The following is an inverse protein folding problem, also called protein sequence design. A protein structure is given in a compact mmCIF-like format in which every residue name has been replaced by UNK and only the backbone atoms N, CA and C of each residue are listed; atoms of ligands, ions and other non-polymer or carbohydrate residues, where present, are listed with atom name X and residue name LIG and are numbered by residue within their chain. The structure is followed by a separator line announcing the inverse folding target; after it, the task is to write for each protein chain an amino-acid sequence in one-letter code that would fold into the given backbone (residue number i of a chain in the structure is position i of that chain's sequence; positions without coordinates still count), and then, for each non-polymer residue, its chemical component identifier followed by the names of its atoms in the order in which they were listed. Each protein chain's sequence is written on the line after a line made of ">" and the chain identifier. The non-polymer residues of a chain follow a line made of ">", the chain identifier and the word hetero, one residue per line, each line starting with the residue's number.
data_IF_373668187679
#
_entry.id   IF_373668187679
#
_cell.length_a   1.000
_cell.length_b   1.000
_cell.length_c   1.000
_cell.angle_alpha   90.00
_cell.angle_beta   90.00
_cell.angle_gamma   90.00
#
_symmetry.space_group_name_H-M   'P 1'
#
loop_
_entity.id
_entity.type
_entity.pdbx_description
1 polymer ?
#
# COMPACT_ATOMS: atom_id res chain seq x y z
N UNK A 1 25.93 9.22 -15.53
CA UNK A 1 25.21 8.96 -14.38
C UNK A 1 23.73 8.71 -14.46
N UNK A 2 22.57 8.21 -13.85
CA UNK A 2 21.45 8.36 -13.76
C UNK A 2 21.16 9.63 -13.16
N UNK A 3 20.12 9.92 -13.56
CA UNK A 3 19.47 11.89 -12.96
C UNK A 3 19.20 11.07 -11.64
N UNK A 4 18.83 12.21 -10.51
CA UNK A 4 18.55 12.17 -8.94
C UNK A 4 17.35 11.48 -9.53
N UNK A 5 16.12 11.87 -9.73
CA UNK A 5 14.58 11.77 -10.39
C UNK A 5 14.31 10.18 -11.31
N UNK A 6 15.31 9.69 -11.43
CA UNK A 6 15.50 8.34 -11.81
C UNK A 6 15.68 6.97 -10.88
N UNK A 7 16.40 7.69 -10.01
CA UNK A 7 16.97 6.73 -8.87
C UNK A 7 15.75 6.62 -8.24
N UNK A 8 15.40 7.84 -7.61
CA UNK A 8 14.30 7.86 -6.75
C UNK A 8 13.38 7.08 -7.36
N UNK A 9 13.15 7.65 -8.55
CA UNK A 9 12.28 6.17 -8.83
C UNK A 9 12.29 5.02 -8.80
N UNK A 10 13.25 4.38 -9.54
CA UNK A 10 13.84 3.52 -8.74
C UNK A 10 14.23 2.53 -7.24
N UNK A 11 14.09 3.44 -6.55
CA UNK A 11 14.17 3.38 -4.91
C UNK A 11 12.47 3.04 -4.98
N UNK A 12 11.75 4.23 -4.94
CA UNK A 12 10.40 3.76 -4.69
C UNK A 12 9.38 2.47 -5.25
N UNK A 13 9.96 1.74 -6.44
CA UNK A 13 10.00 0.90 -6.86
C UNK A 13 10.60 -0.37 -6.44
N UNK A 14 11.53 -0.19 -5.87
CA UNK A 14 12.14 -1.08 -5.28
C UNK A 14 11.56 -1.39 -3.30
N UNK A 15 11.25 0.00 -2.99
CA UNK A 15 10.25 -0.26 -1.46
C UNK A 15 9.18 -0.66 -2.19
N UNK A 16 8.31 -0.49 -2.66
CA UNK A 16 7.20 -1.61 -3.23
C UNK A 16 7.21 -2.87 -3.49
N UNK A 17 8.26 -3.28 -3.87
CA UNK A 17 8.28 -4.65 -4.08
C UNK A 17 9.48 -5.25 -2.75
N UNK A 18 9.25 -4.87 -2.26
CA UNK A 18 10.36 -5.60 -0.92
C UNK A 18 9.33 -5.30 0.59
N UNK A 19 8.54 -3.92 -0.01
CA UNK A 19 7.22 -4.37 1.73
C UNK A 19 6.44 -5.14 0.86
N UNK A 20 6.05 -5.10 -0.42
CA UNK A 20 4.85 -5.89 -0.63
C UNK A 20 5.15 -7.68 -0.33
N UNK A 21 6.57 -8.23 0.02
CA UNK A 21 6.70 -9.52 0.59
C UNK A 21 6.96 -10.60 -0.40
N UNK A 22 7.55 -9.61 -1.36
CA UNK A 22 7.64 -10.31 -2.67
C UNK A 22 9.04 -11.51 -2.49
N UNK A 23 10.02 -11.24 -1.50
CA UNK A 23 10.82 -12.42 -0.83
C UNK A 23 10.34 -13.47 -0.08
N UNK A 24 9.48 -13.16 -0.16
CA UNK A 24 8.56 -14.04 1.09
C UNK A 24 7.57 -15.06 -0.08
N UNK A 25 7.49 -14.66 -1.21
CA UNK A 25 6.76 -14.83 -2.33
C UNK A 25 7.10 -15.98 -3.10
N UNK A 26 8.43 -15.91 -3.14
CA UNK A 26 9.68 -16.40 -3.98
C UNK A 26 9.92 -17.72 -2.85
N UNK A 27 10.37 -17.26 -1.83
CA UNK A 27 10.46 -18.49 -0.96
C UNK A 27 9.25 -19.80 -0.44
N UNK A 28 8.24 -18.33 -0.11
CA UNK A 28 7.13 -19.82 0.47
C UNK A 28 5.56 -20.19 -0.04
N UNK A 29 6.04 -19.76 -1.89
CA UNK A 29 4.91 -20.10 -2.64
C UNK A 29 3.77 -19.75 -2.23
N UNK A 30 3.19 -18.63 -1.23
CA UNK A 30 2.13 -19.05 -0.60
C UNK A 30 0.85 -18.47 -1.58
N UNK A 31 -0.33 -18.86 -1.51
CA UNK A 31 -1.65 -19.38 -2.03
C UNK A 31 -2.04 -17.65 -2.52
N UNK A 32 -2.19 -17.19 -3.84
CA UNK A 32 -2.76 -15.94 -4.04
C UNK A 32 -3.90 -15.89 -3.19
N UNK A 33 -4.96 -15.98 -2.85
CA UNK A 33 -5.73 -15.67 -2.51
C UNK A 33 -6.59 -16.73 -1.43
N UNK A 34 -6.98 -16.38 -0.04
CA UNK A 34 -7.31 -17.77 0.77
C UNK A 34 -8.78 -17.94 0.63
N UNK A 35 -9.79 -19.25 0.69
CA UNK A 35 -10.53 -19.84 0.63
C UNK A 35 -11.18 -20.13 2.21
N UNK A 36 -12.35 -19.36 2.68
CA UNK A 36 -12.96 -19.63 3.68
C UNK A 36 -14.26 -20.65 3.46
N UNK A 37 -14.22 -21.81 4.01
CA UNK A 37 -16.10 -22.57 3.48
C UNK A 37 -16.70 -21.81 4.86
N UNK A 38 -18.24 -21.08 4.21
CA UNK A 38 -19.18 -20.99 4.87
C UNK A 38 -19.67 -22.35 5.40
N UNK A 39 -20.64 -22.28 6.79
CA UNK A 39 -21.29 -23.36 7.41
C UNK A 39 -22.27 -24.33 5.72
N UNK A 40 -22.67 -23.05 5.01
CA UNK A 40 -23.23 -24.02 3.70
C UNK A 40 -22.23 -24.88 2.70
N UNK A 41 -21.15 -24.51 2.48
CA UNK A 41 -20.06 -25.38 1.88
C UNK A 41 -19.64 -24.32 0.88
N UNK A 42 -20.19 -23.07 0.74
CA UNK A 42 -19.73 -22.08 -0.57
C UNK A 42 -18.11 -21.44 -0.23
N UNK A 43 -17.22 -21.01 -0.76
CA UNK A 43 -16.05 -20.99 -0.70
C UNK A 43 -16.05 -19.65 -0.76
N UNK A 44 -16.10 -18.54 0.45
CA UNK A 44 -15.63 -17.31 0.14
C UNK A 44 -14.17 -17.13 0.65
N UNK A 45 -13.88 -16.01 -0.62
CA UNK A 45 -12.62 -15.62 -0.89
C UNK A 45 -11.87 -14.72 0.47
N UNK A 46 -10.60 -14.76 0.69
CA UNK A 46 -10.48 -14.30 2.21
C UNK A 46 -9.14 -13.63 1.93
N UNK A 47 -9.11 -12.83 1.62
CA UNK A 47 -7.94 -11.58 0.93
C UNK A 47 -6.82 -11.61 2.04
N UNK A 48 -7.47 -11.80 3.31
CA UNK A 48 -6.68 -11.54 5.04
C UNK A 48 -6.34 -13.11 5.23
N UNK A 49 -5.06 -13.36 5.78
CA UNK A 49 -4.92 -14.61 6.42
C UNK A 49 -4.66 -14.24 7.96
N UNK A 50 -6.22 -14.60 8.75
CA UNK A 50 -6.50 -14.55 10.19
C UNK A 50 -5.53 -15.47 10.96
N UNK A 51 -5.38 -14.45 12.27
CA UNK A 51 -4.45 -15.29 13.27
C UNK A 51 -2.97 -15.88 13.07
N UNK A 52 -2.67 -15.48 11.39
CA UNK A 52 -1.22 -15.77 11.43
C UNK A 52 -0.32 -14.70 10.98
N UNK A 53 0.51 -13.78 12.26
CA UNK A 53 0.83 -12.82 12.05
C UNK A 53 2.18 -12.77 11.05
N UNK A 54 3.04 -13.94 11.02
CA UNK A 54 4.08 -14.06 10.09
C UNK A 54 3.64 -15.11 8.35
N UNK A 55 2.06 -15.41 8.61
CA UNK A 55 1.92 -15.54 6.87
C UNK A 55 1.13 -14.67 6.30
N UNK A 56 1.28 -14.66 5.02
CA UNK A 56 0.77 -13.60 3.99
C UNK A 56 0.47 -13.71 3.18
N UNK A 57 -0.89 -13.68 2.36
CA UNK A 57 -0.80 -13.97 1.19
C UNK A 57 -0.53 -12.87 0.34
N UNK A 58 -0.04 -13.29 -1.54
CA UNK A 58 0.26 -12.58 -2.02
C UNK A 58 -0.37 -10.88 -2.38
N UNK A 59 -2.18 -10.96 -2.16
CA UNK A 59 -2.56 -10.02 -2.39
C UNK A 59 -2.88 -9.27 -1.32
N UNK A 60 -2.68 -9.83 -0.63
CA UNK A 60 -2.26 -8.77 1.02
C UNK A 60 -1.22 -8.12 1.35
N UNK A 61 0.04 -8.92 0.58
CA UNK A 61 1.43 -8.12 0.78
C UNK A 61 1.21 -6.86 -0.38
N UNK A 62 0.41 -6.98 -1.53
CA UNK A 62 0.67 -5.95 -2.65
C UNK A 62 -0.38 -5.29 -2.38
N UNK A 63 -1.16 -5.31 -1.28
CA UNK A 63 -2.58 -4.38 -1.16
C UNK A 63 -2.18 -3.45 0.07
N UNK A 64 -1.01 -4.00 1.07
CA UNK A 64 -0.47 -3.30 1.91
C UNK A 64 0.53 -1.95 1.50
N UNK A 65 1.55 -2.88 0.61
CA UNK A 65 2.79 -2.37 -0.30
C UNK A 65 2.01 -1.03 -0.96
N UNK A 66 1.35 -1.37 -1.89
CA UNK A 66 0.47 0.06 -2.50
C UNK A 66 -0.60 1.19 -1.39
N UNK A 67 -0.88 0.92 -0.53
CA UNK A 67 -0.84 1.71 0.44
C UNK A 67 0.22 2.49 1.07
N UNK A 68 1.28 1.84 1.33
CA UNK A 68 2.14 2.32 1.41
C UNK A 68 3.09 3.24 0.77
N UNK A 69 2.99 3.33 -0.61
CA UNK A 69 3.66 3.99 -1.42
C UNK A 69 2.25 4.71 -1.84
N UNK A 70 1.31 5.08 -1.62
CA UNK A 70 0.11 5.77 -2.02
C UNK A 70 0.45 7.02 -0.51
N UNK A 71 0.55 6.51 0.39
CA UNK A 71 0.84 7.50 2.06
C UNK A 71 2.08 8.44 1.58
N UNK A 72 2.78 7.47 0.85
CA UNK A 72 4.56 8.17 0.82
C UNK A 72 4.68 8.90 -0.15
N UNK A 73 3.38 9.05 -1.13
CA UNK A 73 3.30 9.79 -2.41
C UNK A 73 2.24 11.01 -1.99
N UNK A 74 1.59 10.79 -1.05
CA UNK A 74 0.74 12.05 -0.26
C UNK A 74 1.44 12.65 0.30
N UNK A 75 2.66 12.52 1.09
CA UNK A 75 3.91 13.68 1.62
C UNK A 75 4.27 14.61 0.22
N UNK A 76 5.04 13.70 -0.66
CA UNK A 76 5.87 14.26 -1.52
C UNK A 76 4.87 15.47 -2.71
N UNK A 77 3.51 15.15 -2.74
CA UNK A 77 2.57 16.25 -3.42
C UNK A 77 2.28 16.65 -2.11
N UNK A 78 2.12 16.82 -1.20
CA UNK A 78 2.39 18.12 -0.13
C UNK A 78 3.68 18.85 -0.41
N UNK A 79 4.70 18.44 -0.06
CA UNK A 79 6.13 19.15 -0.19
C UNK A 79 5.86 20.03 -1.81
N UNK A 80 5.08 19.54 -2.39
CA UNK A 80 5.12 20.16 -4.07
C UNK A 80 4.42 21.26 -4.03
N UNK A 81 3.29 21.67 -3.04
CA UNK A 81 2.37 22.41 -3.14
C UNK A 81 2.96 23.42 -2.42
N UNK A 82 3.92 23.41 -1.46
CA UNK A 82 4.71 24.63 -1.04
C UNK A 82 5.49 25.52 -2.22
N UNK A 83 5.90 25.11 -3.68
CA UNK A 83 6.35 25.43 -4.42
C UNK A 83 5.01 27.03 -5.12
N UNK A 84 5.93 28.60 -4.39
CA UNK A 84 5.70 29.45 -5.19
C UNK A 84 4.96 30.04 -6.48
N UNK A 85 5.62 29.20 -7.63
CA UNK A 85 5.17 29.25 -8.75
C UNK A 85 3.49 28.09 -8.99
N UNK A 86 3.02 27.98 -8.21
CA UNK A 86 1.92 27.35 -8.75
C UNK A 86 0.24 27.90 -8.41
N UNK A 87 -0.54 28.09 -9.60
CA UNK A 87 -1.73 29.10 -8.91
C UNK A 87 -2.26 28.58 -8.05
N UNK A 88 -3.28 29.28 -7.13
CA UNK A 88 -4.39 28.94 -6.22
C UNK A 88 -5.03 28.29 -6.32
N UNK A 89 -5.96 27.95 -7.55
CA UNK A 89 -6.57 26.53 -6.84
C UNK A 89 -6.15 25.18 -7.33
N UNK A 90 -4.67 25.28 -8.22
CA UNK A 90 -4.16 23.90 -8.60
C UNK A 90 -3.35 23.51 -7.05
N UNK A 91 -2.55 24.76 -6.57
CA UNK A 91 -2.96 24.56 -4.88
C UNK A 91 -3.15 23.76 -3.96
N UNK A 92 -4.36 24.40 -3.82
CA UNK A 92 -5.60 23.82 -3.22
C UNK A 92 -5.65 22.35 -4.05
N UNK A 93 -6.22 22.48 -4.98
CA UNK A 93 -6.22 20.46 -5.33
C UNK A 93 -5.70 19.47 -5.04
N UNK A 94 -4.17 20.06 -5.01
CA UNK A 94 -2.67 19.22 -4.56
C UNK A 94 -3.30 18.87 -2.95
N UNK A 95 -3.37 19.84 -2.70
CA UNK A 95 -3.41 19.82 -0.97
C UNK A 95 -4.27 19.15 -0.40
N UNK A 96 -5.71 18.84 -1.16
CA UNK A 96 -6.65 18.10 -0.88
C UNK A 96 -6.07 16.49 -1.18
N UNK A 97 -5.72 16.36 -2.34
CA UNK A 97 -5.36 15.16 -3.18
C UNK A 97 -4.10 14.76 -1.49
N UNK A 98 -3.28 15.40 -1.62
CA UNK A 98 -2.00 15.33 -0.68
C UNK A 98 -2.62 14.33 0.70
N UNK A 99 -3.67 15.03 1.06
CA UNK A 99 -4.19 15.03 2.41
C UNK A 99 -5.06 13.78 2.75
N UNK A 100 -6.09 14.12 1.63
CA UNK A 100 -6.43 12.30 1.38
C UNK A 100 -6.46 11.36 0.89
N UNK A 101 -4.78 11.37 0.50
CA UNK A 101 -3.96 10.14 0.20
C UNK A 101 -3.49 9.58 1.58
N UNK A 102 -2.55 10.37 2.21
CA UNK A 102 -2.60 10.12 3.66
C UNK A 102 -3.16 9.62 4.27
N UNK A 103 -4.68 10.11 4.72
CA UNK A 103 -5.68 9.59 5.45
C UNK A 103 -5.87 8.23 4.44
N UNK A 104 -6.37 8.17 3.73
CA UNK A 104 -7.12 6.75 3.08
C UNK A 104 -6.06 5.56 3.35
N UNK A 105 -4.95 6.16 3.32
CA UNK A 105 -3.46 5.00 3.43
C UNK A 105 -3.51 4.29 5.00
N UNK A 106 -3.31 5.81 5.79
CA UNK A 106 -3.40 5.25 7.66
C UNK A 106 -4.52 4.44 7.67
N UNK A 107 -5.78 4.85 7.45
CA UNK A 107 -7.12 4.51 7.85
C UNK A 107 -7.24 2.95 7.21
N UNK A 108 -6.63 2.64 5.90
CA UNK A 108 -6.84 1.19 5.59
C UNK A 108 -5.97 0.50 6.04
N UNK A 109 -4.25 0.94 6.27
CA UNK A 109 -3.57 -0.06 6.79
C UNK A 109 -4.19 -0.08 8.42
N UNK A 110 -4.95 0.59 9.11
CA UNK A 110 -5.20 0.32 10.61
C UNK A 110 -6.53 -0.75 10.68
N UNK A 111 -6.80 -0.79 9.61
CA UNK A 111 -8.18 -1.92 9.42
C UNK A 111 -7.45 -2.70 8.81
N UNK A 112 -6.30 -2.84 7.82
CA UNK A 112 -5.31 -4.19 7.83
C UNK A 112 -5.17 -4.99 8.91
N UNK A 113 -4.40 -3.87 10.06
CA UNK A 113 -3.77 -4.57 11.38
C UNK A 113 -5.23 -5.24 12.09
N UNK A 114 -6.46 -4.93 11.99
CA UNK A 114 -7.45 -4.97 13.07
C UNK A 114 -8.12 -6.41 12.76
N UNK A 115 -7.96 -6.39 10.97
CA UNK A 115 -8.41 -7.59 10.03
C UNK A 115 -7.09 -9.08 10.63
N UNK A 116 -6.10 -8.42 10.56
CA UNK A 116 -5.17 -9.53 11.03
C UNK A 116 -4.91 -10.16 12.28
N UNK A 117 -5.36 -8.85 13.44
CA UNK A 117 -4.96 -9.13 14.66
C UNK A 117 -6.03 -8.70 15.73
N UNK A 118 -7.36 -9.23 15.54
CA UNK A 118 -8.39 -8.75 15.79
C UNK A 118 -8.30 -7.90 17.59
#
# INVERSE_FOLDING_TARGET
>A
MPSAMTVFGVAMVSYFLVTGGVIYDVIVEPPSIGSTTDERGHSRPVAFMPYRINAQYIMEGLASSFLFALGGMGFIILDQTNNPLTPKLNRILLLMTGIGSILLSFFMLRVFMRMKLP
#
